data_IF_206421715361
#
_entry.id   IF_206421715361
#
_cell.length_a   1.000
_cell.length_b   1.000
_cell.length_c   1.000
_cell.angle_alpha   90.00
_cell.angle_beta   90.00
_cell.angle_gamma   90.00
#
_symmetry.space_group_name_H-M   'P 1'
#
loop_
_entity.id
_entity.type
_entity.pdbx_description
1 polymer ?
#
# COMPACT_ATOMS: atom_id res chain seq x y z
N UNK A 1 4.28 7.27 19.18
CA UNK A 1 3.41 6.04 18.89
C UNK A 1 3.79 5.89 17.52
N UNK A 2 4.03 4.47 16.80
CA UNK A 2 4.18 4.37 15.28
C UNK A 2 2.84 3.41 14.96
N UNK A 3 2.53 3.53 13.75
CA UNK A 3 1.18 2.58 13.25
C UNK A 3 2.35 2.10 12.18
N UNK A 4 1.90 0.60 12.44
CA UNK A 4 2.44 -0.38 11.09
C UNK A 4 1.60 -0.84 10.53
N UNK A 5 1.70 -1.43 9.28
CA UNK A 5 0.87 -2.27 8.68
C UNK A 5 1.65 -3.30 7.79
N UNK A 6 0.70 -4.51 7.59
CA UNK A 6 1.62 -5.20 6.57
C UNK A 6 1.55 -4.91 5.02
N UNK A 7 2.80 -4.96 4.52
CA UNK A 7 2.40 -4.81 3.06
C UNK A 7 0.86 -5.26 2.12
N UNK A 8 1.01 -6.59 2.47
CA UNK A 8 0.18 -7.23 1.79
C UNK A 8 -1.64 -6.81 2.18
N UNK A 9 -1.18 -5.91 3.35
CA UNK A 9 -2.66 -5.31 4.24
C UNK A 9 -3.27 -4.18 3.30
N UNK A 10 -2.29 -3.56 2.76
CA UNK A 10 -2.26 -2.52 1.62
C UNK A 10 -3.27 -2.82 0.59
N UNK A 11 -4.51 -2.02 0.41
CA UNK A 11 -5.39 -2.04 -0.80
C UNK A 11 -5.17 -1.11 -1.84
N UNK A 12 -4.76 -1.88 -3.18
CA UNK A 12 -4.38 -0.59 -4.34
C UNK A 12 -6.26 -0.27 -4.76
N UNK A 13 -6.51 -0.03 -5.41
CA UNK A 13 -7.70 -0.44 -6.12
C UNK A 13 -9.46 -0.60 -5.03
N UNK A 14 -9.78 0.27 -3.96
CA UNK A 14 -10.91 0.23 -3.52
C UNK A 14 -11.62 1.78 -4.50
N UNK A 15 -12.77 1.16 -5.04
CA UNK A 15 -13.37 2.71 -5.59
C UNK A 15 -13.78 3.91 -4.92
N UNK A 16 -13.67 3.65 -3.47
CA UNK A 16 -13.45 4.21 -2.23
C UNK A 16 -12.42 4.17 -1.20
N UNK A 17 -11.29 5.05 -1.46
CA UNK A 17 -10.54 4.44 -0.19
C UNK A 17 -10.36 5.92 0.92
N UNK A 18 -10.07 5.83 1.93
CA UNK A 18 -10.22 7.29 2.74
C UNK A 18 -8.72 8.13 2.42
N UNK A 19 -7.36 7.33 1.98
CA UNK A 19 -6.52 8.28 1.74
C UNK A 19 -6.22 8.14 -0.03
N UNK A 20 -5.92 8.63 -0.44
CA UNK A 20 -5.14 8.83 -2.00
C UNK A 20 -3.78 8.37 -1.60
N UNK A 21 -3.47 7.79 -2.53
CA UNK A 21 -2.06 7.52 -2.51
C UNK A 21 -0.98 7.67 -3.82
N UNK A 22 -0.14 7.79 -4.37
CA UNK A 22 0.53 7.82 -5.47
C UNK A 22 1.53 6.78 -5.59
N UNK A 23 1.81 6.16 -7.01
CA UNK A 23 2.38 5.63 -7.24
C UNK A 23 3.90 5.76 -7.18
N UNK A 24 4.80 5.40 -6.54
CA UNK A 24 6.50 5.73 -6.91
C UNK A 24 7.08 5.28 -7.33
N UNK A 25 7.21 3.80 -7.10
CA UNK A 25 7.89 2.17 -8.04
C UNK A 25 6.80 1.62 -8.23
N UNK A 26 6.90 0.05 -9.33
CA UNK A 26 6.40 -0.63 -9.50
C UNK A 26 7.35 -1.98 -9.84
N UNK A 27 7.51 -3.21 -8.84
CA UNK A 27 8.38 -4.12 -9.33
C UNK A 27 8.07 -5.55 -9.43
N UNK A 28 7.98 -6.08 -10.38
CA UNK A 28 7.14 -7.14 -11.04
C UNK A 28 8.45 -8.55 -10.70
N UNK A 29 7.97 -9.18 -9.02
CA UNK A 29 8.52 -10.38 -8.78
C UNK A 29 7.84 -11.78 -9.07
N UNK A 30 7.39 -11.71 -10.37
CA UNK A 30 6.79 -12.71 -11.69
C UNK A 30 5.60 -13.16 -10.14
N UNK A 31 5.12 -13.92 -9.28
CA UNK A 31 3.92 -14.03 -8.60
C UNK A 31 3.51 -13.13 -8.18
N UNK A 32 3.86 -11.54 -7.74
CA UNK A 32 3.55 -10.91 -6.86
C UNK A 32 4.19 -9.58 -7.61
N UNK A 33 3.54 -8.38 -7.67
CA UNK A 33 3.72 -6.93 -7.60
C UNK A 33 3.89 -5.91 -6.41
N UNK A 34 5.39 -5.80 -6.44
CA UNK A 34 5.62 -4.52 -5.24
C UNK A 34 5.34 -3.15 -5.48
N UNK A 35 4.63 -2.55 -4.77
CA UNK A 35 4.82 -1.11 -5.45
C UNK A 35 5.14 -0.22 -3.66
N UNK A 36 6.15 0.63 -4.53
CA UNK A 36 5.99 1.96 -3.19
C UNK A 36 5.19 2.78 -3.88
N UNK A 37 4.64 3.25 -2.44
CA UNK A 37 3.60 4.55 -2.78
C UNK A 37 3.46 5.34 -2.01
N UNK A 38 3.56 6.52 -2.11
CA UNK A 38 3.16 7.90 -1.07
C UNK A 38 1.74 7.95 -0.82
N UNK A 39 1.80 8.27 0.84
CA UNK A 39 0.22 8.50 1.03
C UNK A 39 0.92 9.60 2.11
N UNK A 40 0.05 11.01 2.21
CA UNK A 40 0.38 12.00 2.83
C UNK A 40 1.79 12.05 3.22
N UNK A 41 2.38 12.22 2.19
CA UNK A 41 4.17 12.53 2.29
C UNK A 41 5.01 11.36 2.88
N UNK A 42 4.22 10.06 3.33
CA UNK A 42 5.06 8.68 3.70
C UNK A 42 4.85 7.42 2.94
N UNK A 43 6.49 7.11 2.30
CA UNK A 43 6.48 5.90 1.40
C UNK A 43 6.27 4.93 2.27
N UNK A 44 5.14 3.76 1.43
CA UNK A 44 4.63 2.60 2.17
C UNK A 44 4.83 1.65 0.98
N UNK A 45 5.05 0.92 1.53
CA UNK A 45 5.04 -0.88 0.12
C UNK A 45 4.02 -1.40 0.43
N UNK A 46 3.50 -1.21 -0.49
CA UNK A 46 2.38 -2.40 -0.91
C UNK A 46 2.61 -3.55 -2.19
N UNK A 47 2.07 -4.53 -1.34
CA UNK A 47 2.06 -6.09 -2.17
C UNK A 47 0.52 -6.64 -2.74
N UNK A 48 1.04 -6.41 -3.90
CA UNK A 48 0.24 -6.70 -4.86
C UNK A 48 0.22 -8.65 -4.83
N UNK A 49 -1.12 -9.81 -5.61
CA UNK A 49 -0.38 -10.94 -5.39
C UNK A 49 -1.75 -11.18 -6.17
N UNK A 50 -2.82 -11.07 -5.84
CA UNK A 50 -4.41 -11.16 -7.31
C UNK A 50 -3.65 -10.77 -8.54
N UNK A 51 -3.44 -12.04 -9.12
CA UNK A 51 -3.54 -12.18 -10.32
C UNK A 51 -4.89 -12.08 -11.40
N UNK A 52 -5.88 -11.46 -10.70
CA UNK A 52 -7.35 -11.42 -11.20
C UNK A 52 -7.43 -9.81 -11.37
N UNK A 53 -7.09 -9.19 -11.35
CA UNK A 53 -6.90 -7.51 -10.60
C UNK A 53 -7.24 -7.15 -11.74
N UNK A 54 -8.24 -6.48 -12.61
CA UNK A 54 -8.25 -6.03 -13.51
C UNK A 54 -7.35 -4.87 -14.38
N UNK A 55 -6.82 -4.30 -12.80
CA UNK A 55 -5.95 -3.11 -13.31
C UNK A 55 -4.45 -2.76 -12.35
N UNK A 56 -3.74 -2.88 -13.42
CA UNK A 56 -1.82 -2.61 -12.94
C UNK A 56 -1.79 -1.12 -12.96
N UNK A 57 -1.74 -1.04 -11.50
CA UNK A 57 -1.21 0.21 -11.39
C UNK A 57 0.26 0.59 -12.02
N UNK A 58 0.30 1.51 -12.72
CA UNK A 58 1.80 2.09 -13.42
C UNK A 58 2.40 3.50 -12.59
N UNK A 59 3.85 3.74 -12.33
CA UNK A 59 4.10 4.84 -11.87
C UNK A 59 3.73 6.68 -12.03
N UNK A 60 3.27 7.18 -11.30
CA UNK A 60 2.43 8.10 -11.27
C UNK A 60 1.16 8.14 -11.10
N UNK A 61 0.64 6.80 -11.24
CA UNK A 61 -0.68 6.86 -11.27
C UNK A 61 -1.24 6.93 -9.88
N UNK A 62 -2.72 7.56 -9.50
CA UNK A 62 -3.18 7.89 -8.47
C UNK A 62 -4.28 7.00 -7.38
N UNK A 63 -4.35 6.46 -6.97
CA UNK A 63 -5.43 5.41 -6.37
C UNK A 63 -6.03 6.03 -5.29
N UNK A 64 -6.89 5.71 -4.97
CA UNK A 64 -7.76 5.70 -3.36
C UNK A 64 -6.86 4.34 -2.98
N UNK A 65 -6.34 4.18 -1.63
CA UNK A 65 -6.00 3.01 -0.50
C UNK A 65 -6.67 3.36 0.26
N UNK A 66 -6.83 1.74 0.60
CA UNK A 66 -7.40 1.53 2.16
C UNK A 66 -6.70 0.28 2.61
N UNK A 67 -6.89 -0.07 3.72
CA UNK A 67 -6.03 -0.88 4.94
C UNK A 67 -6.82 -1.55 5.52
N UNK A 68 -6.59 -2.88 5.20
CA UNK A 68 -7.60 -4.09 6.24
C UNK A 68 -7.54 -3.66 7.80
N UNK A 69 -8.49 -3.09 8.40
CA UNK A 69 -8.46 -2.83 9.75
C UNK A 69 -7.91 -3.66 10.34
N UNK A 70 -7.97 -5.24 10.19
CA UNK A 70 -7.47 -5.93 11.07
C UNK A 70 -5.93 -6.11 11.00
N UNK A 71 -5.38 -5.64 10.18
CA UNK A 71 -4.08 -5.63 9.82
C UNK A 71 -3.09 -4.51 10.44
N UNK A 72 -3.49 -3.57 11.36
CA UNK A 72 -3.01 -2.72 11.93
C UNK A 72 -2.55 -3.06 13.38
N UNK A 73 -1.27 -2.37 13.36
CA UNK A 73 -0.70 -2.53 14.49
C UNK A 73 -0.08 -1.24 15.13
N UNK A 74 -0.10 -0.72 16.68
CA UNK A 74 0.78 0.16 17.11
C UNK A 74 1.62 -0.31 17.76
N UNK A 75 2.85 0.27 17.78
CA UNK A 75 4.22 0.33 18.12
C UNK A 75 4.37 1.75 19.06
N UNK A 76 4.55 1.33 20.96
CA UNK A 76 5.59 2.60 21.75
C UNK A 76 6.35 3.05 20.80
N UNK A 77 6.49 4.62 20.80
CA UNK A 77 7.91 4.97 20.31
C UNK A 77 9.03 4.27 20.93
N UNK A 78 9.72 3.92 20.30
CA UNK A 78 11.21 3.33 20.45
C UNK A 78 11.78 4.21 21.21
N UNK A 79 12.21 3.04 22.80
CA UNK A 79 12.77 3.25 23.92
C UNK A 79 14.78 3.20 23.17
N UNK A 80 14.96 4.49 22.84
CA UNK A 80 16.36 4.85 22.57
C UNK A 80 17.63 4.51 23.78
#
# INVERSE_FOLDING_TARGET
>A
MRLVIRPEAIILNREDGPFEAVVRRATYLGSVIEYDIEVGGQLLIAVESDVQRATVARVGDRFPVGFHERSLYCLPPETG
#
